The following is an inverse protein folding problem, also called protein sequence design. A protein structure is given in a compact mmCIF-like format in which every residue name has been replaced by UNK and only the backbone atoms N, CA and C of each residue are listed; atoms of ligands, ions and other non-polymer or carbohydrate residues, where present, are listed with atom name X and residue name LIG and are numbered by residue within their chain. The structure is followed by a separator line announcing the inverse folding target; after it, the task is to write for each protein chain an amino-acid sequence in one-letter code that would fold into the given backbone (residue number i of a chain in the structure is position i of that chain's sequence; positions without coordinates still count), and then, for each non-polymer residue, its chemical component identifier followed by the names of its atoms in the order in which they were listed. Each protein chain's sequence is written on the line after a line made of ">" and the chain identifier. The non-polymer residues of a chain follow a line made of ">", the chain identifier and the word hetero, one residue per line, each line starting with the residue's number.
data_IF_591740475691
#
_entry.id   IF_591740475691
#
_cell.length_a   1.000
_cell.length_b   1.000
_cell.length_c   1.000
_cell.angle_alpha   90.00
_cell.angle_beta   90.00
_cell.angle_gamma   90.00
#
_symmetry.space_group_name_H-M   'P 1'
#
loop_
_entity.id
_entity.type
_entity.pdbx_description
1 polymer ?
#
# COMPACT_ATOMS: atom_id res chain seq x y z
N UNK A 1 -56.04 -68.62 46.76
CA UNK A 1 -54.82 -67.64 46.85
C UNK A 1 -54.00 -67.79 45.91
N UNK A 2 -53.51 -68.87 45.67
CA UNK A 2 -52.89 -68.99 44.32
C UNK A 2 -53.08 -68.42 43.16
N UNK A 3 -54.66 -68.43 42.50
CA UNK A 3 -54.80 -68.28 41.16
C UNK A 3 -55.04 -66.37 41.24
N UNK A 4 -54.95 -65.61 42.48
CA UNK A 4 -55.26 -64.38 42.06
C UNK A 4 -53.41 -63.83 42.43
N UNK A 5 -52.61 -64.42 42.69
CA UNK A 5 -51.32 -64.18 42.06
C UNK A 5 -51.01 -64.73 40.81
N UNK A 6 -51.50 -64.84 40.21
CA UNK A 6 -51.38 -65.44 38.61
C UNK A 6 -51.78 -64.24 37.73
N UNK A 7 -52.89 -63.95 38.50
CA UNK A 7 -54.19 -62.74 37.84
C UNK A 7 -52.91 -61.78 37.78
N UNK A 8 -52.44 -61.47 39.11
CA UNK A 8 -51.81 -60.06 39.09
C UNK A 8 -50.30 -60.30 38.13
N UNK A 9 -49.77 -61.11 38.20
CA UNK A 9 -48.93 -61.79 37.31
C UNK A 9 -48.37 -61.39 35.98
N UNK A 10 -49.64 -61.87 34.85
CA UNK A 10 -50.09 -62.05 33.63
C UNK A 10 -50.27 -59.84 33.60
N UNK A 11 -50.90 -58.93 34.65
CA UNK A 11 -51.42 -58.34 34.28
C UNK A 11 -50.03 -57.24 34.53
N UNK A 12 -48.55 -57.53 34.80
CA UNK A 12 -47.34 -57.12 35.14
C UNK A 12 -47.12 -56.85 33.77
N UNK A 13 -47.25 -58.19 33.17
CA UNK A 13 -46.16 -58.70 31.86
C UNK A 13 -46.62 -57.65 30.63
N UNK A 14 -47.83 -57.40 30.32
CA UNK A 14 -48.72 -56.59 29.35
C UNK A 14 -48.24 -55.28 29.40
N UNK A 15 -47.66 -54.08 30.56
CA UNK A 15 -47.03 -52.93 30.52
C UNK A 15 -45.48 -52.50 29.97
N UNK A 16 -45.35 -53.11 29.05
CA UNK A 16 -43.48 -52.91 28.02
C UNK A 16 -43.86 -53.16 27.30
N UNK A 17 -44.80 -52.53 26.10
CA UNK A 17 -44.21 -51.96 25.16
C UNK A 17 -44.78 -51.23 24.26
N UNK A 18 -44.36 -49.88 24.71
CA UNK A 18 -44.21 -48.88 23.54
C UNK A 18 -43.36 -48.46 23.13
N UNK A 19 -42.88 -49.24 22.12
CA UNK A 19 -41.73 -48.69 21.02
C UNK A 19 -41.98 -47.32 20.71
N UNK A 20 -41.91 -46.12 21.34
CA UNK A 20 -41.97 -45.00 20.25
C UNK A 20 -41.24 -45.37 18.69
N UNK A 21 -42.07 -45.96 17.52
CA UNK A 21 -41.76 -45.58 16.64
C UNK A 21 -41.31 -44.30 16.18
N UNK A 22 -40.04 -43.91 16.36
CA UNK A 22 -39.39 -43.07 15.54
C UNK A 22 -39.23 -43.08 14.24
N UNK A 23 -40.13 -42.73 13.38
CA UNK A 23 -39.81 -42.36 11.85
C UNK A 23 -38.56 -41.91 10.98
N UNK A 24 -38.30 -41.28 11.66
CA UNK A 24 -37.25 -40.40 11.28
C UNK A 24 -35.91 -40.28 12.70
N UNK A 25 -34.73 -40.54 12.50
CA UNK A 25 -34.00 -39.48 13.70
C UNK A 25 -32.82 -38.86 12.74
N UNK A 26 -33.09 -37.68 12.50
CA UNK A 26 -32.08 -36.85 11.95
C UNK A 26 -30.91 -35.97 12.26
N UNK A 27 -29.81 -35.78 12.44
CA UNK A 27 -29.24 -34.47 13.34
C UNK A 27 -29.39 -33.27 12.04
N UNK A 28 -29.59 -32.54 13.08
CA UNK A 28 -29.41 -30.99 12.02
C UNK A 28 -27.72 -30.70 12.30
N UNK A 29 -26.69 -30.26 11.45
CA UNK A 29 -26.22 -30.18 10.99
C UNK A 29 -26.04 -28.76 10.71
N UNK A 30 -26.08 -27.58 11.60
CA UNK A 30 -25.86 -26.15 10.83
C UNK A 30 -23.84 -25.87 10.26
N UNK A 31 -23.09 -25.48 9.09
CA UNK A 31 -22.07 -24.84 9.20
C UNK A 31 -22.22 -23.14 9.98
N UNK A 32 -21.60 -23.90 11.11
CA UNK A 32 -21.37 -22.43 11.78
C UNK A 32 -20.20 -21.89 10.74
N UNK A 33 -19.72 -20.35 10.80
CA UNK A 33 -19.34 -19.51 10.05
C UNK A 33 -18.73 -18.43 11.05
N UNK A 34 -17.85 -18.06 11.83
CA UNK A 34 -16.75 -17.44 12.69
C UNK A 34 -16.36 -16.30 11.83
N UNK A 35 -16.94 -15.36 11.74
CA UNK A 35 -16.51 -13.66 11.02
C UNK A 35 -16.30 -13.28 12.26
N UNK A 36 -14.72 -12.81 12.04
CA UNK A 36 -13.97 -11.91 13.16
C UNK A 36 -13.66 -10.28 11.84
N UNK A 37 -13.68 -9.34 12.95
CA UNK A 37 -13.38 -8.21 12.58
C UNK A 37 -11.79 -8.00 12.29
N UNK A 38 -11.04 -7.78 11.28
CA UNK A 38 -9.97 -7.77 11.26
C UNK A 38 -9.11 -6.20 11.74
N UNK A 39 -9.80 -5.80 12.24
CA UNK A 39 -9.15 -4.16 12.49
C UNK A 39 -9.13 -4.36 13.97
N UNK A 40 -8.52 -3.93 14.88
CA UNK A 40 -8.48 -3.77 16.13
C UNK A 40 -8.74 -2.28 16.68
N UNK A 41 -9.74 -1.68 17.45
CA UNK A 41 -10.38 -0.58 18.11
C UNK A 41 -11.48 -1.11 18.62
N UNK A 42 -11.88 0.67 19.10
CA UNK A 42 -13.22 1.08 19.81
C UNK A 42 -14.34 0.85 18.49
N UNK A 43 -15.36 0.10 18.90
CA UNK A 43 -16.91 -0.28 18.22
C UNK A 43 -17.56 1.34 18.29
N UNK A 44 -17.84 2.04 16.95
CA UNK A 44 -18.72 3.14 16.31
C UNK A 44 -19.93 2.65 16.75
N UNK A 45 -20.37 1.54 15.58
CA UNK A 45 -21.36 1.21 15.71
C UNK A 45 -21.90 -0.50 14.77
N UNK A 46 -22.62 -1.64 15.50
CA UNK A 46 -22.82 -2.75 15.15
C UNK A 46 -24.08 -2.93 14.91
N UNK A 47 -24.71 -2.83 13.64
CA UNK A 47 -26.04 -3.18 13.70
C UNK A 47 -26.39 -4.24 12.62
N UNK A 48 -26.42 -5.44 13.66
CA UNK A 48 -27.14 -6.63 13.68
C UNK A 48 -27.80 -7.04 14.72
N UNK A 49 -29.15 -7.76 14.43
CA UNK A 49 -29.79 -8.40 15.56
C UNK A 49 -29.92 -9.76 15.58
N UNK A 50 -30.10 -10.90 16.76
CA UNK A 50 -30.14 -12.14 16.28
C UNK A 50 -30.98 -12.40 15.43
N UNK A 51 -30.99 -14.08 14.65
CA UNK A 51 -32.04 -14.33 13.27
C UNK A 51 -31.99 -13.55 12.14
N UNK A 52 -30.86 -12.23 12.11
CA UNK A 52 -31.47 -11.36 10.74
C UNK A 52 -30.37 -12.01 9.93
N UNK A 53 -30.62 -12.19 8.46
CA UNK A 53 -30.24 -12.59 7.38
C UNK A 53 -29.34 -11.24 7.12
N UNK A 54 -27.84 -11.78 6.88
CA UNK A 54 -27.28 -10.74 6.18
C UNK A 54 -26.37 -10.76 4.63
N UNK A 55 -26.67 -9.96 4.13
CA UNK A 55 -26.40 -10.21 2.97
C UNK A 55 -24.54 -10.36 2.56
N UNK A 56 -24.20 -10.86 1.90
CA UNK A 56 -22.54 -11.03 1.62
C UNK A 56 -21.33 -9.42 1.35
N UNK A 57 -20.98 -9.06 1.62
CA UNK A 57 -19.98 -7.91 1.85
C UNK A 57 -20.74 -6.22 2.37
N UNK A 58 -22.19 -6.98 3.21
CA UNK A 58 -22.82 -5.55 3.74
C UNK A 58 -21.95 -5.29 4.38
N UNK A 59 -21.97 -3.88 4.62
CA UNK A 59 -21.30 -3.17 6.33
C UNK A 59 -22.18 -3.35 7.31
N UNK A 60 -21.95 -4.25 8.28
CA UNK A 60 -22.48 -4.50 9.00
C UNK A 60 -22.24 -3.40 10.70
N UNK A 61 -20.88 -2.94 10.88
CA UNK A 61 -20.67 -2.31 11.51
C UNK A 61 -19.33 -1.39 10.90
N UNK A 62 -18.78 -0.90 12.09
CA UNK A 62 -17.37 -0.04 12.26
C UNK A 62 -16.77 -0.10 12.99
N UNK A 63 -15.04 -0.19 13.09
CA UNK A 63 -14.18 0.48 14.22
C UNK A 63 -13.89 1.71 13.58
N UNK A 64 -13.22 2.40 14.78
CA UNK A 64 -12.28 3.43 15.13
C UNK A 64 -11.14 3.52 14.11
N UNK A 65 -11.33 4.31 13.35
CA UNK A 65 -10.14 4.44 12.11
C UNK A 65 -9.49 5.63 11.92
N UNK A 66 -9.98 6.88 13.47
CA UNK A 66 -9.50 8.28 13.07
C UNK A 66 -8.08 8.60 13.15
N UNK A 67 -7.53 7.23 14.13
CA UNK A 67 -5.84 7.62 14.46
C UNK A 67 -5.37 7.21 12.95
N UNK A 68 -5.82 6.40 12.31
CA UNK A 68 -5.28 5.86 11.34
C UNK A 68 -5.26 6.78 10.08
N UNK A 69 -6.61 7.45 9.93
CA UNK A 69 -6.87 8.49 9.16
C UNK A 69 -5.31 9.68 8.81
N UNK A 70 -5.28 10.22 10.60
CA UNK A 70 -4.05 11.22 11.06
C UNK A 70 -2.72 10.76 10.20
N UNK A 71 -2.70 9.47 10.78
CA UNK A 71 -1.15 8.83 10.81
C UNK A 71 -1.21 8.80 8.91
N UNK A 72 -2.19 8.92 8.18
CA UNK A 72 -1.85 8.53 6.57
C UNK A 72 -1.66 9.62 6.15
N UNK A 73 -2.31 10.91 6.56
CA UNK A 73 -2.39 12.52 6.20
C UNK A 73 -1.23 12.47 6.45
N UNK A 74 -0.67 12.34 7.85
CA UNK A 74 0.94 12.74 8.07
C UNK A 74 2.25 12.40 6.74
N UNK A 75 2.03 11.33 6.78
CA UNK A 75 2.94 10.33 5.84
C UNK A 75 2.24 11.08 4.42
N UNK A 76 1.34 11.41 4.11
CA UNK A 76 1.46 12.28 2.36
C UNK A 76 1.36 13.50 2.52
N UNK A 77 1.73 14.35 3.55
CA UNK A 77 2.33 15.80 3.90
C UNK A 77 3.99 15.38 3.80
N UNK A 78 4.29 14.56 4.44
CA UNK A 78 5.90 14.23 4.29
C UNK A 78 6.22 13.70 3.06
N UNK A 79 5.44 12.50 2.58
CA UNK A 79 5.63 13.03 0.69
C UNK A 79 5.63 13.84 0.00
N UNK A 80 4.59 14.52 0.27
CA UNK A 80 4.47 15.78 -0.82
C UNK A 80 5.92 17.11 -0.34
N UNK A 81 6.25 17.05 0.77
CA UNK A 81 7.37 17.54 1.23
C UNK A 81 8.49 17.22 0.60
N UNK A 82 8.41 16.17 0.75
CA UNK A 82 9.98 15.53 0.38
C UNK A 82 10.12 15.49 -1.65
N UNK A 83 8.79 15.39 -2.39
CA UNK A 83 8.63 15.69 -3.58
C UNK A 83 8.89 17.14 -3.88
N UNK A 84 8.63 17.87 -3.03
CA UNK A 84 8.96 19.48 -2.91
C UNK A 84 10.43 19.74 -2.86
N UNK A 85 10.89 19.03 -2.62
CA UNK A 85 12.70 18.85 -2.63
C UNK A 85 13.46 18.77 -3.53
N UNK A 86 12.67 18.22 -4.65
CA UNK A 86 13.18 17.97 -5.98
C UNK A 86 14.43 18.99 -5.95
N UNK A 87 15.78 19.12 -6.90
CA UNK A 87 16.47 19.80 -7.26
C UNK A 87 15.78 20.22 -8.45
N UNK A 88 16.05 21.06 -8.82
CA UNK A 88 15.47 21.94 -10.45
C UNK A 88 16.67 21.63 -11.39
N UNK A 89 17.26 20.94 -12.23
CA UNK A 89 17.99 20.73 -12.97
C UNK A 89 18.47 21.32 -13.55
N UNK A 90 17.42 21.80 -14.45
CA UNK A 90 18.29 23.33 -15.49
C UNK A 90 18.04 24.48 -14.85
N UNK A 91 17.44 24.79 -13.58
CA UNK A 91 18.29 26.07 -12.80
C UNK A 91 19.34 25.96 -12.48
N UNK A 92 20.28 24.43 -11.83
CA UNK A 92 21.66 24.52 -11.49
C UNK A 92 22.19 24.76 -12.55
N UNK A 93 21.73 23.52 -13.31
CA UNK A 93 23.14 23.83 -14.55
C UNK A 93 23.57 24.68 -15.64
N UNK A 94 22.38 26.00 -15.32
CA UNK A 94 22.29 26.87 -16.61
C UNK A 94 23.46 27.75 -16.82
N UNK A 95 24.10 28.00 -15.66
CA UNK A 95 25.53 28.36 -15.40
C UNK A 95 26.32 28.34 -16.33
N UNK A 96 26.46 26.97 -16.06
CA UNK A 96 27.61 25.64 -16.62
C UNK A 96 27.58 26.15 -18.12
N UNK A 97 25.98 26.03 -18.56
CA UNK A 97 25.36 25.92 -19.51
C UNK A 97 26.16 27.01 -20.79
N UNK A 98 26.05 28.12 -19.97
CA UNK A 98 26.02 29.50 -20.59
C UNK A 98 27.90 29.44 -20.68
N UNK A 99 28.10 29.31 -19.36
CA UNK A 99 30.21 29.38 -19.92
C UNK A 99 30.18 28.60 -20.96
N UNK A 100 29.82 27.27 -21.15
CA UNK A 100 30.54 26.97 -22.13
C UNK A 100 30.10 27.13 -22.93
N UNK A 101 28.71 27.91 -23.52
CA UNK A 101 28.62 28.45 -24.73
C UNK A 101 29.42 29.21 -25.08
N UNK A 102 29.91 30.30 -24.29
CA UNK A 102 30.36 31.40 -24.02
C UNK A 102 31.71 30.94 -24.76
N UNK A 103 32.53 30.06 -24.02
CA UNK A 103 33.94 29.38 -24.41
C UNK A 103 34.28 29.06 -25.73
N UNK A 104 33.07 28.16 -26.47
CA UNK A 104 32.91 27.66 -27.44
C UNK A 104 32.99 29.18 -28.79
N UNK A 105 31.96 30.31 -27.70
CA UNK A 105 32.22 31.07 -29.19
C UNK A 105 33.50 31.79 -29.09
N UNK A 106 34.50 31.58 -28.31
CA UNK A 106 35.65 32.42 -27.86
C UNK A 106 36.74 31.17 -28.31
N UNK A 107 36.05 30.01 -28.70
CA UNK A 107 36.89 28.75 -29.94
C UNK A 107 36.93 29.23 -30.94
N UNK A 108 35.62 29.38 -31.28
CA UNK A 108 35.73 30.14 -32.75
C UNK A 108 35.75 31.16 -33.29
N UNK A 109 35.96 32.27 -32.93
CA UNK A 109 36.80 33.32 -32.95
C UNK A 109 38.24 32.94 -33.28
N UNK A 110 38.86 32.58 -32.02
CA UNK A 110 40.75 32.07 -32.04
C UNK A 110 40.61 30.84 -33.06
N UNK A 111 40.07 29.88 -33.68
CA UNK A 111 39.83 29.51 -34.70
C UNK A 111 39.95 30.22 -36.14
N UNK A 112 39.24 31.49 -36.06
CA UNK A 112 39.29 32.37 -37.32
C UNK A 112 40.48 32.81 -37.13
N UNK A 113 40.72 33.73 -36.35
CA UNK A 113 42.06 34.15 -36.32
C UNK A 113 43.44 33.34 -36.73
N UNK A 114 43.68 32.10 -36.69
CA UNK A 114 44.69 31.26 -36.49
C UNK A 114 44.47 31.21 -37.99
N UNK A 115 43.28 30.94 -38.69
CA UNK A 115 43.67 31.05 -39.96
C UNK A 115 43.83 31.78 -40.65
N UNK A 116 43.93 33.00 -39.99
CA UNK A 116 44.29 34.79 -40.78
C UNK A 116 45.65 34.88 -40.37
N UNK A 117 46.24 33.86 -39.41
CA UNK A 117 47.71 33.57 -38.59
C UNK A 117 47.60 35.24 -37.64
N UNK A 118 46.71 35.33 -37.43
CA UNK A 118 46.61 36.17 -35.59
C UNK A 118 46.55 35.92 -34.53
N UNK A 119 46.78 34.75 -34.15
CA UNK A 119 46.85 33.60 -32.76
C UNK A 119 47.60 32.36 -33.55
N UNK A 120 47.92 31.83 -32.40
CA UNK A 120 48.31 30.75 -32.00
C UNK A 120 47.86 29.39 -31.57
N UNK A 121 48.09 28.13 -31.92
CA UNK A 121 47.65 27.15 -31.97
C UNK A 121 47.23 26.93 -30.31
N UNK A 122 48.34 27.12 -29.40
CA UNK A 122 48.05 27.70 -27.84
C UNK A 122 47.59 27.96 -27.44
N UNK A 123 46.77 29.07 -27.84
CA UNK A 123 45.44 29.93 -27.16
C UNK A 123 44.52 29.19 -27.80
N UNK A 124 44.02 28.25 -29.03
CA UNK A 124 42.89 27.25 -29.09
C UNK A 124 42.79 26.11 -28.33
N UNK A 125 44.11 25.99 -27.85
CA UNK A 125 44.22 24.18 -27.24
C UNK A 125 43.96 25.13 -25.44
N UNK A 126 44.25 26.15 -25.30
CA UNK A 126 44.50 26.53 -23.82
C UNK A 126 42.75 26.89 -23.74
N UNK A 127 41.63 26.96 -25.10
CA UNK A 127 40.48 27.41 -24.76
C UNK A 127 39.88 25.91 -25.00
N UNK A 128 40.50 25.23 -25.30
CA UNK A 128 39.12 23.90 -26.02
C UNK A 128 39.63 22.98 -24.28
N UNK A 129 40.93 22.91 -23.62
CA UNK A 129 41.24 22.32 -22.30
C UNK A 129 40.19 23.06 -21.50
N UNK A 130 39.78 24.07 -21.53
CA UNK A 130 38.76 24.93 -20.60
C UNK A 130 37.22 24.68 -20.91
N UNK A 131 37.27 24.47 -21.68
CA UNK A 131 35.61 23.59 -22.39
C UNK A 131 35.69 22.43 -21.89
N UNK A 132 36.59 21.36 -22.07
CA UNK A 132 36.51 20.40 -21.74
C UNK A 132 36.54 20.41 -20.17
N UNK A 133 37.49 21.22 -19.26
CA UNK A 133 36.84 21.16 -17.66
C UNK A 133 35.60 21.46 -17.30
N UNK A 134 34.94 22.25 -18.12
CA UNK A 134 33.53 22.94 -17.93
C UNK A 134 32.15 22.19 -18.25
N UNK A 135 32.49 20.93 -19.01
CA UNK A 135 31.92 19.78 -19.49
C UNK A 135 31.98 18.54 -18.33
N UNK A 136 33.14 18.48 -18.42
CA UNK A 136 33.52 17.20 -16.93
C UNK A 136 32.49 17.86 -15.58
N UNK A 137 32.58 19.06 -15.52
CA UNK A 137 32.10 19.79 -14.25
C UNK A 137 30.33 19.41 -14.66
N UNK A 138 30.08 20.03 -15.84
CA UNK A 138 28.30 19.69 -15.66
C UNK A 138 28.17 18.24 -16.01
N UNK A 139 28.67 17.40 -16.46
CA UNK A 139 28.69 15.90 -16.63
C UNK A 139 28.42 15.61 -14.62
N UNK A 140 29.13 15.98 -14.31
CA UNK A 140 29.38 15.28 -12.94
C UNK A 140 28.42 16.44 -11.85
N UNK A 141 27.94 17.65 -12.29
CA UNK A 141 26.68 18.27 -11.27
C UNK A 141 25.57 17.61 -11.82
N UNK A 142 25.15 16.38 -13.40
CA UNK A 142 23.91 16.02 -13.90
C UNK A 142 23.82 14.96 -13.17
N UNK A 143 24.65 14.20 -13.10
CA UNK A 143 24.89 13.29 -12.63
C UNK A 143 24.56 12.93 -10.57
N UNK A 144 24.82 13.93 -9.80
CA UNK A 144 25.16 14.22 -8.69
C UNK A 144 23.46 14.82 -8.65
N UNK A 145 22.74 15.14 -9.35
CA UNK A 145 21.62 15.80 -9.40
C UNK A 145 20.30 14.92 -9.43
N UNK A 146 20.83 13.79 -10.32
CA UNK A 146 19.90 12.46 -10.53
C UNK A 146 20.48 11.65 -9.64
N UNK A 147 21.30 11.23 -9.29
CA UNK A 147 21.41 10.50 -7.59
C UNK A 147 20.34 11.02 -6.71
N UNK A 148 20.40 12.40 -6.52
CA UNK A 148 19.55 12.92 -5.27
C UNK A 148 18.30 12.98 -5.98
N UNK A 149 17.73 13.08 -7.51
CA UNK A 149 16.57 12.95 -7.55
C UNK A 149 16.08 11.72 -7.21
N UNK A 150 16.83 10.50 -8.21
CA UNK A 150 16.24 8.93 -7.71
C UNK A 150 16.67 8.77 -6.08
N UNK A 151 17.63 9.37 -5.42
CA UNK A 151 16.69 8.78 -3.95
C UNK A 151 15.63 9.78 -3.51
N UNK A 152 15.29 10.95 -3.95
CA UNK A 152 14.02 11.40 -3.46
C UNK A 152 12.85 10.56 -3.94
N UNK A 153 12.90 9.96 -5.44
CA UNK A 153 11.96 9.40 -5.33
C UNK A 153 12.24 7.83 -4.44
N UNK A 154 12.89 7.43 -4.49
CA UNK A 154 12.96 5.99 -3.71
C UNK A 154 12.38 5.94 -2.62
N UNK A 155 12.49 7.14 -1.79
CA UNK A 155 12.05 7.54 -0.72
C UNK A 155 10.51 8.03 -0.58
N UNK A 156 10.21 8.38 -1.52
CA UNK A 156 8.76 8.97 -1.80
C UNK A 156 7.92 7.53 -2.41
N UNK A 157 8.39 6.90 -2.81
CA UNK A 157 7.86 5.27 -2.98
C UNK A 157 7.79 4.54 -1.80
N UNK A 158 8.91 4.34 -1.30
CA UNK A 158 8.82 3.54 0.41
C UNK A 158 7.45 4.63 1.65
N UNK A 159 7.46 5.72 1.23
CA UNK A 159 6.05 6.21 2.06
C UNK A 159 4.79 6.25 1.15
N UNK A 160 4.61 5.79 -0.02
CA UNK A 160 3.61 5.39 -1.03
C UNK A 160 3.07 3.75 -0.60
N UNK A 161 4.35 2.90 -0.07
CA UNK A 161 4.13 1.56 0.28
C UNK A 161 3.13 1.52 1.97
N UNK A 162 3.47 2.45 2.36
CA UNK A 162 3.53 2.67 4.00
C UNK A 162 2.00 3.58 4.16
N UNK A 163 1.87 4.55 3.09
CA UNK A 163 0.06 4.84 3.09
C UNK A 163 -0.77 3.84 2.22
N UNK A 164 -0.34 3.16 1.76
CA UNK A 164 -1.46 2.12 1.08
C UNK A 164 -1.56 0.64 2.36
N UNK A 165 -0.34 0.45 2.82
CA UNK A 165 -0.54 -0.38 4.53
C UNK A 165 -1.58 0.02 5.08
N UNK A 166 -1.68 1.35 5.53
CA UNK A 166 -2.56 2.03 6.11
C UNK A 166 -3.99 2.53 5.46
N UNK A 167 -4.10 2.55 3.79
CA UNK A 167 -5.22 2.04 3.95
C UNK A 167 -6.06 0.94 3.73
N UNK A 168 -5.33 -0.17 3.48
CA UNK A 168 -5.73 -1.24 3.94
C UNK A 168 -5.85 -1.71 5.21
N UNK A 169 -5.36 -1.27 6.70
CA UNK A 169 -5.99 -1.21 7.89
C UNK A 169 -7.15 -0.91 7.83
N UNK A 170 -7.20 0.48 7.21
CA UNK A 170 -8.65 1.53 7.73
C UNK A 170 -9.54 0.75 6.74
N UNK A 171 -9.20 0.12 5.47
CA UNK A 171 -10.47 -0.22 4.92
C UNK A 171 -10.95 -2.01 5.98
N UNK A 172 -10.10 -2.74 6.49
CA UNK A 172 -10.08 -3.47 7.44
C UNK A 172 -10.98 -3.31 8.67
N UNK A 173 -10.91 -2.05 8.98
CA UNK A 173 -12.02 -1.43 9.90
C UNK A 173 -13.37 -1.30 9.84
N UNK A 174 -13.68 -1.71 8.15
CA UNK A 174 -15.44 -1.83 8.35
C UNK A 174 -15.66 -3.33 8.68
N UNK A 175 -16.70 -3.57 9.59
CA UNK A 175 -17.31 -5.23 9.35
C UNK A 175 -17.97 -5.76 8.22
N UNK A 176 -17.29 -6.69 7.56
CA UNK A 176 -18.66 -6.90 6.74
C UNK A 176 -18.66 -8.39 7.18
N UNK A 177 -19.52 -9.29 6.25
CA UNK A 177 -19.15 -10.40 6.14
C UNK A 177 -18.55 -10.76 4.50
N UNK A 178 -17.63 -11.19 4.98
CA UNK A 178 -16.88 -12.10 3.61
C UNK A 178 -17.12 -13.39 3.07
N UNK A 179 -18.09 -13.27 2.22
CA UNK A 179 -17.91 -14.86 2.11
C UNK A 179 -16.90 -15.84 2.36
N UNK A 180 -16.50 -16.74 2.91
CA UNK A 180 -15.19 -17.90 2.90
C UNK A 180 -15.50 -18.47 1.98
N UNK A 181 -14.43 -18.21 0.97
CA UNK A 181 -14.35 -18.79 -0.41
C UNK A 181 -14.08 -20.67 0.18
N UNK A 182 -15.44 -21.06 -0.17
CA UNK A 182 -15.48 -22.74 0.27
C UNK A 182 -14.08 -22.92 -0.79
N UNK A 183 -13.33 -24.00 -0.38
CA UNK A 183 -12.13 -24.16 -0.66
C UNK A 183 -12.34 -26.42 -0.62
#
# INVERSE_FOLDING_TARGET
>A
MKRVIYILAALVAVSCSSKADYDAQGTFEATEVLISAEGTGRILYFNIREGEAIEANSVIGAIDSLQLHLQREQLKAQQAALLSSRPDKEKQVASLRSQIAKQRTELQRIENMLRDGAATTKQRDDIEAQITILEGQLSATLSTLDSSTSTINNNAAALETQIAALDDRIAKCRISPTMAREQ
#
